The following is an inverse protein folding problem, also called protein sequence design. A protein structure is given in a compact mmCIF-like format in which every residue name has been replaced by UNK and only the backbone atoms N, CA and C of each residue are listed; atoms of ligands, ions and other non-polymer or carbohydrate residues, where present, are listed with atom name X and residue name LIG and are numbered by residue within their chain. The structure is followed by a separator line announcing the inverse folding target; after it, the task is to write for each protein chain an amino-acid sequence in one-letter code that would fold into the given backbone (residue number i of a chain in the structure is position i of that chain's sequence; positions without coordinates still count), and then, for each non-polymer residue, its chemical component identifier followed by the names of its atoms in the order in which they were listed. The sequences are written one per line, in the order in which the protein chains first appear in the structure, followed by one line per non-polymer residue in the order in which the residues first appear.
data_IF_549975296272
#
_entry.id   IF_549975296272
#
_cell.length_a   1.000
_cell.length_b   1.000
_cell.length_c   1.000
_cell.angle_alpha   90.00
_cell.angle_beta   90.00
_cell.angle_gamma   90.00
#
_symmetry.space_group_name_H-M   'P 1'
#
loop_
_entity.id
_entity.type
_entity.pdbx_description
1 polymer ?
#
# COMPACT_ATOMS: atom_id res chain seq x y z
N UNK A 1 1.92 50.41 -44.13
CA UNK A 1 3.16 50.16 -43.18
C UNK A 1 2.38 49.91 -41.99
N UNK A 2 2.38 49.22 -41.13
CA UNK A 2 2.74 47.67 -41.23
C UNK A 2 2.06 47.04 -39.70
N UNK A 3 1.13 46.17 -39.99
CA UNK A 3 0.89 45.27 -38.92
C UNK A 3 1.40 44.19 -38.72
N UNK A 4 1.84 43.93 -37.78
CA UNK A 4 2.93 42.68 -36.96
C UNK A 4 3.19 43.02 -35.50
N UNK A 5 3.09 42.53 -34.27
CA UNK A 5 2.49 40.91 -33.94
C UNK A 5 1.47 40.93 -32.71
N UNK A 6 0.70 40.53 -32.61
CA UNK A 6 0.23 39.17 -32.43
C UNK A 6 0.87 38.27 -31.60
N UNK A 7 0.38 37.92 -30.70
CA UNK A 7 0.31 36.90 -28.98
C UNK A 7 0.85 35.49 -29.59
N UNK A 8 1.82 35.65 -28.97
CA UNK A 8 2.19 33.87 -29.25
C UNK A 8 2.17 33.25 -27.86
N UNK A 9 0.80 32.85 -27.85
CA UNK A 9 0.03 32.07 -26.54
C UNK A 9 -0.19 31.04 -27.41
N UNK A 10 0.63 29.63 -27.55
CA UNK A 10 0.31 28.37 -27.96
C UNK A 10 1.44 27.67 -27.24
N UNK A 11 0.58 26.63 -26.92
CA UNK A 11 1.22 24.86 -26.79
C UNK A 11 2.76 24.68 -26.26
N UNK A 12 3.19 25.00 -25.12
CA UNK A 12 3.73 24.07 -24.50
C UNK A 12 2.48 23.42 -24.12
N UNK A 13 2.11 22.43 -24.90
CA UNK A 13 1.46 20.96 -24.27
C UNK A 13 2.50 20.22 -23.44
N UNK A 14 2.59 20.48 -22.33
CA UNK A 14 3.16 19.64 -20.93
C UNK A 14 3.02 18.40 -21.44
N UNK A 15 3.50 17.23 -22.01
CA UNK A 15 3.38 15.61 -21.81
C UNK A 15 3.70 15.57 -20.38
N UNK A 16 2.92 16.14 -20.36
CA UNK A 16 1.95 15.00 -18.63
C UNK A 16 2.27 13.77 -19.00
N UNK A 17 3.49 13.32 -19.08
CA UNK A 17 4.35 11.90 -18.75
C UNK A 17 3.43 11.58 -17.33
N UNK A 18 2.16 10.68 -17.67
CA UNK A 18 2.07 9.66 -16.44
C UNK A 18 2.80 9.09 -16.14
N UNK A 19 3.23 9.86 -14.69
CA UNK A 19 4.09 9.21 -13.66
C UNK A 19 2.77 7.93 -13.00
N UNK A 20 2.53 7.39 -14.00
CA UNK A 20 1.25 6.48 -13.04
C UNK A 20 2.21 5.55 -12.51
N UNK A 21 2.06 6.09 -10.70
CA UNK A 21 2.56 5.89 -9.41
C UNK A 21 1.62 4.45 -9.31
N UNK A 22 1.77 3.56 -9.03
CA UNK A 22 1.27 1.70 -8.52
C UNK A 22 0.40 2.60 -7.57
N UNK A 23 -0.91 1.37 -7.38
CA UNK A 23 -1.40 1.84 -6.15
C UNK A 23 -0.68 0.59 -5.34
N UNK A 24 -0.49 1.47 -4.34
CA UNK A 24 0.28 0.40 -3.17
C UNK A 24 -0.52 0.01 -2.15
N UNK A 25 -0.48 -1.22 -1.51
CA UNK A 25 -1.41 -1.93 -0.70
C UNK A 25 0.01 -2.33 0.76
N UNK A 26 -0.15 -1.95 1.82
CA UNK A 26 0.73 -2.74 2.94
C UNK A 26 -0.15 -2.97 4.16
N UNK A 27 0.88 -4.18 4.70
CA UNK A 27 0.44 -4.94 5.36
C UNK A 27 0.29 -4.13 6.75
N UNK A 28 -1.03 -4.76 7.64
CA UNK A 28 -1.46 -3.82 8.82
C UNK A 28 -1.53 -4.94 10.13
N UNK A 29 -0.99 -5.02 10.91
CA UNK A 29 -1.03 -6.35 11.43
C UNK A 29 -2.28 -6.08 12.72
N UNK A 30 -3.17 -7.19 12.81
CA UNK A 30 -4.08 -7.37 14.03
C UNK A 30 -3.86 -7.88 15.38
N UNK A 31 -2.93 -8.77 15.30
CA UNK A 31 -2.29 -9.71 16.12
C UNK A 31 -1.12 -9.79 16.50
N UNK A 32 -0.42 -10.55 17.73
CA UNK A 32 0.86 -10.44 17.37
C UNK A 32 1.36 -12.14 17.56
N UNK A 33 0.84 -12.93 16.79
CA UNK A 33 0.66 -14.32 16.55
C UNK A 33 1.76 -14.31 15.33
N UNK A 34 2.66 -15.68 15.57
CA UNK A 34 3.09 -16.17 14.27
C UNK A 34 3.23 -15.84 12.80
N UNK A 35 3.92 -15.82 12.06
CA UNK A 35 4.84 -15.17 12.01
C UNK A 35 4.87 -13.17 12.44
N UNK A 36 5.39 -13.24 13.51
CA UNK A 36 5.82 -12.18 14.09
C UNK A 36 6.76 -10.98 13.25
N UNK A 37 6.29 -9.68 13.41
CA UNK A 37 7.05 -8.34 12.60
C UNK A 37 7.05 -8.21 11.09
N UNK A 38 6.53 -9.68 10.33
CA UNK A 38 6.16 -9.45 8.92
C UNK A 38 5.84 -8.05 8.05
N UNK A 39 6.47 -8.04 7.23
CA UNK A 39 5.65 -6.69 6.77
C UNK A 39 5.58 -8.10 4.83
N UNK A 40 4.39 -6.91 4.46
CA UNK A 40 4.03 -7.26 3.09
C UNK A 40 3.21 -6.13 2.19
N UNK A 41 4.39 -5.60 0.87
CA UNK A 41 3.99 -4.74 0.30
C UNK A 41 3.58 -5.20 -1.20
N UNK A 42 2.25 -4.72 -2.05
CA UNK A 42 1.70 -5.18 -3.37
C UNK A 42 1.80 -4.17 -4.00
N UNK A 43 1.99 -3.28 -5.03
CA UNK A 43 1.56 -2.51 -5.88
C UNK A 43 1.21 -2.75 -7.19
N UNK A 44 -0.24 -2.25 -7.66
CA UNK A 44 -1.02 -2.40 -8.88
C UNK A 44 -0.67 -1.62 -9.52
N UNK A 45 -1.20 -1.65 -11.04
CA UNK A 45 -1.75 -0.41 -11.81
C UNK A 45 -2.98 -0.09 -11.32
N UNK A 46 -2.95 1.43 -11.65
CA UNK A 46 -4.56 1.94 -11.61
C UNK A 46 -5.85 0.98 -11.82
N UNK A 47 -5.56 0.77 -13.38
CA UNK A 47 -6.46 0.11 -14.40
C UNK A 47 -7.31 -1.14 -13.56
N UNK A 48 -6.02 -1.69 -13.35
CA UNK A 48 -6.83 -3.00 -12.60
C UNK A 48 -7.22 -3.24 -10.88
N UNK A 49 -7.03 -2.29 -10.07
CA UNK A 49 -7.47 -1.77 -9.21
C UNK A 49 -8.86 -1.07 -9.40
N UNK A 50 -9.20 -0.32 -10.60
CA UNK A 50 -10.53 -0.16 -11.07
C UNK A 50 -11.45 -0.92 -11.79
N UNK A 51 -10.55 -2.06 -12.21
CA UNK A 51 -11.68 -3.72 -12.46
C UNK A 51 -11.92 -4.34 -11.37
N UNK A 52 -11.54 -4.08 -9.87
CA UNK A 52 -12.40 -4.87 -8.74
C UNK A 52 -11.51 -6.11 -7.90
N UNK A 53 -11.27 -6.64 -9.10
CA UNK A 53 -10.17 -8.13 -9.04
C UNK A 53 -8.93 -8.31 -9.49
N UNK A 54 -8.33 -8.86 -9.30
CA UNK A 54 -7.25 -9.58 -9.97
C UNK A 54 -6.50 -10.95 -9.62
N UNK A 55 -6.62 -11.76 -10.76
CA UNK A 55 -6.21 -13.22 -10.37
C UNK A 55 -4.78 -13.47 -11.35
N UNK A 56 -3.97 -14.11 -10.53
CA UNK A 56 -2.47 -14.09 -11.32
C UNK A 56 -1.85 -15.51 -10.75
N UNK A 57 -1.90 -16.41 -11.61
CA UNK A 57 -1.05 -17.95 -11.20
C UNK A 57 0.50 -18.33 -12.24
N UNK A 58 1.52 -18.03 -11.41
CA UNK A 58 2.74 -18.54 -11.90
C UNK A 58 2.88 -19.46 -11.35
N UNK A 59 2.66 -20.25 -11.98
CA UNK A 59 2.96 -22.24 -11.71
C UNK A 59 4.26 -22.67 -12.96
N UNK A 60 5.75 -22.26 -12.88
CA UNK A 60 6.05 -22.03 -13.71
C UNK A 60 7.37 -23.52 -13.60
N UNK A 61 6.98 -25.01 -13.42
CA UNK A 61 7.21 -26.31 -13.29
C UNK A 61 8.02 -26.39 -14.41
N UNK A 62 8.13 -25.61 -15.45
CA UNK A 62 8.61 -26.29 -16.62
C UNK A 62 8.96 -25.03 -17.88
N UNK A 63 8.72 -23.98 -17.71
CA UNK A 63 8.92 -22.83 -18.80
C UNK A 63 8.65 -21.54 -18.50
N UNK A 64 9.67 -21.38 -18.15
CA UNK A 64 10.53 -19.56 -18.36
C UNK A 64 9.52 -18.61 -18.85
N UNK A 65 9.46 -17.17 -17.50
CA UNK A 65 9.10 -16.31 -17.88
C UNK A 65 7.44 -16.23 -18.04
N UNK A 66 6.79 -16.58 -17.29
CA UNK A 66 5.77 -16.19 -17.02
C UNK A 66 5.56 -14.80 -15.87
N UNK A 67 5.55 -13.15 -16.63
CA UNK A 67 5.15 -12.16 -16.01
C UNK A 67 3.92 -11.51 -16.17
N UNK A 68 2.81 -11.51 -14.98
CA UNK A 68 2.06 -10.59 -15.07
C UNK A 68 2.35 -9.59 -16.12
N UNK A 69 1.73 -9.38 -17.17
CA UNK A 69 2.26 -7.72 -18.62
C UNK A 69 1.52 -6.94 -17.85
N UNK A 70 0.64 -6.96 -16.74
CA UNK A 70 -0.53 -6.04 -16.84
C UNK A 70 -1.26 -6.35 -14.83
N UNK A 71 -1.23 -5.23 -14.37
CA UNK A 71 -1.96 -5.88 -13.08
C UNK A 71 -0.80 -5.63 -11.92
N UNK A 72 -0.22 -6.71 -11.12
CA UNK A 72 0.58 -6.55 -10.31
C UNK A 72 2.57 -5.85 -10.76
N UNK A 73 2.49 -4.84 -10.15
CA UNK A 73 3.93 -4.15 -10.64
C UNK A 73 4.91 -4.84 -9.87
N UNK A 74 4.63 -4.52 -8.59
CA UNK A 74 5.38 -5.38 -7.39
C UNK A 74 4.83 -5.84 -5.89
N UNK A 75 5.69 -7.12 -5.52
CA UNK A 75 5.55 -7.34 -4.21
C UNK A 75 6.87 -7.82 -3.61
N UNK A 76 6.58 -7.12 -2.21
CA UNK A 76 7.76 -7.09 -1.07
C UNK A 76 7.56 -7.70 -0.04
N UNK A 77 8.36 -9.27 0.33
CA UNK A 77 7.67 -9.72 1.52
C UNK A 77 8.67 -9.52 2.66
N UNK A 78 8.76 -9.55 3.99
CA UNK A 78 9.91 -9.38 4.74
C UNK A 78 9.50 -10.00 6.01
N UNK A 79 10.52 -10.60 6.55
CA UNK A 79 10.59 -10.83 7.83
C UNK A 79 11.52 -10.63 8.69
N UNK A 80 11.55 -11.17 9.95
CA UNK A 80 12.83 -10.96 10.86
C UNK A 80 13.55 -12.14 10.97
N UNK A 81 14.86 -12.23 9.78
CA UNK A 81 15.70 -13.55 9.67
C UNK A 81 16.86 -13.56 10.58
N UNK A 82 17.25 -15.04 10.79
CA UNK A 82 18.24 -14.99 11.63
C UNK A 82 19.92 -14.49 11.38
N UNK A 83 19.73 -14.83 9.93
CA UNK A 83 20.85 -14.24 9.25
C UNK A 83 20.88 -12.98 8.64
N UNK A 84 19.52 -12.65 8.67
CA UNK A 84 19.14 -11.08 7.95
C UNK A 84 19.03 -11.14 6.36
N UNK A 85 18.59 -12.41 6.23
CA UNK A 85 18.06 -12.53 4.45
C UNK A 85 16.63 -12.98 4.61
N UNK A 86 15.79 -11.75 5.09
CA UNK A 86 14.58 -12.31 5.39
C UNK A 86 13.63 -11.46 4.18
N UNK A 87 14.17 -11.51 2.75
CA UNK A 87 13.53 -10.52 2.20
C UNK A 87 12.89 -11.29 0.51
N UNK A 88 11.67 -11.53 0.58
CA UNK A 88 11.09 -11.44 -0.83
C UNK A 88 11.00 -10.70 -1.63
N UNK A 89 11.42 -10.35 -3.15
CA UNK A 89 11.13 -9.33 -3.53
C UNK A 89 10.50 -10.16 -5.34
N UNK A 90 9.31 -9.11 -5.93
CA UNK A 90 9.25 -9.43 -6.87
C UNK A 90 8.49 -8.43 -7.82
N UNK A 91 9.27 -8.38 -9.35
CA UNK A 91 8.96 -6.93 -9.88
C UNK A 91 8.32 -7.87 -11.42
N UNK A 92 7.19 -6.90 -11.61
CA UNK A 92 6.80 -7.23 -13.23
C UNK A 92 7.97 -7.60 -14.01
N UNK A 93 8.76 -6.26 -13.92
CA UNK A 93 9.83 -6.38 -14.95
C UNK A 93 10.96 -7.60 -14.64
N UNK A 94 11.66 -7.79 -13.91
CA UNK A 94 11.98 -8.82 -13.93
C UNK A 94 12.15 -10.25 -13.19
N UNK A 95 11.27 -10.32 -12.06
CA UNK A 95 10.48 -11.24 -11.42
C UNK A 95 11.37 -11.36 -10.36
N UNK A 96 11.15 -12.56 -9.39
CA UNK A 96 12.00 -12.60 -7.82
C UNK A 96 12.93 -12.69 -8.34
N UNK A 97 13.66 -11.82 -7.32
CA UNK A 97 15.20 -11.47 -7.53
C UNK A 97 16.15 -12.12 -6.80
N UNK A 98 15.93 -13.17 -6.33
CA UNK A 98 16.17 -15.24 -5.79
C UNK A 98 16.89 -15.79 -6.98
N UNK A 99 15.79 -15.19 -8.46
CA UNK A 99 16.27 -15.52 -9.56
C UNK A 99 14.92 -17.00 -10.00
N UNK A 100 14.21 -16.76 -10.70
CA UNK A 100 13.47 -17.97 -11.14
C UNK A 100 13.85 -19.31 -11.34
N UNK A 101 13.75 -20.16 -9.62
CA UNK A 101 13.86 -21.11 -9.93
C UNK A 101 12.96 -22.46 -10.60
N UNK A 102 12.74 -23.48 -10.82
CA UNK A 102 11.72 -24.40 -11.54
C UNK A 102 10.92 -24.53 -10.04
N UNK A 103 11.37 -23.92 -9.57
CA UNK A 103 10.16 -23.82 -7.79
C UNK A 103 9.30 -22.70 -7.93
N UNK A 104 9.44 -21.54 -8.19
CA UNK A 104 9.00 -20.40 -8.25
C UNK A 104 7.78 -20.42 -8.38
N UNK A 105 6.90 -19.79 -7.26
CA UNK A 105 5.56 -19.76 -7.30
C UNK A 105 4.88 -18.57 -7.00
N UNK A 106 3.71 -18.17 -8.27
CA UNK A 106 3.42 -16.66 -7.43
C UNK A 106 1.97 -16.76 -7.82
N UNK A 107 0.80 -17.00 -6.77
CA UNK A 107 -0.55 -17.17 -6.91
C UNK A 107 -1.54 -15.70 -6.14
N UNK A 108 -2.04 -15.38 -6.73
CA UNK A 108 -3.25 -14.46 -6.31
C UNK A 108 -4.20 -14.36 -6.76
N UNK A 109 -5.30 -14.29 -6.08
CA UNK A 109 -7.05 -14.17 -6.43
C UNK A 109 -7.27 -13.18 -5.05
N UNK A 110 -7.17 -11.76 -5.77
CA UNK A 110 -7.77 -10.79 -5.16
C UNK A 110 -8.73 -9.75 -5.37
N UNK A 111 -9.73 -9.55 -4.69
CA UNK A 111 -10.42 -7.76 -4.91
C UNK A 111 -10.48 -6.72 -4.40
N UNK A 112 -10.37 -5.68 -5.08
CA UNK A 112 -10.07 -4.73 -4.62
C UNK A 112 -11.50 -4.04 -3.60
N UNK A 113 -11.49 -3.79 -2.62
CA UNK A 113 -12.21 -3.00 -1.70
C UNK A 113 -12.50 -1.65 -2.57
N UNK A 114 -14.09 -1.12 -2.26
CA UNK A 114 -14.12 0.49 -2.11
C UNK A 114 -13.37 0.98 -1.25
N UNK A 115 -13.91 0.02 0.23
CA UNK A 115 -12.74 1.17 1.49
C UNK A 115 -11.24 0.96 1.09
N UNK A 116 -11.15 0.72 0.48
CA UNK A 116 -9.45 0.75 -0.28
C UNK A 116 -8.59 -0.68 0.99
N UNK A 117 -9.46 -1.60 1.39
CA UNK A 117 -9.20 -2.84 1.58
C UNK A 117 -8.85 -4.52 0.47
N UNK A 118 -7.69 -4.83 0.40
CA UNK A 118 -7.41 -6.24 -0.28
C UNK A 118 -8.53 -7.37 0.58
N UNK A 119 -9.35 -8.03 -0.21
CA UNK A 119 -9.45 -9.48 0.28
C UNK A 119 -8.91 -10.54 -0.45
N UNK A 120 -8.71 -11.67 -0.50
CA UNK A 120 -8.41 -12.88 -1.12
C UNK A 120 -7.55 -13.84 -1.04
N UNK A 121 -6.28 -14.55 -2.07
CA UNK A 121 -5.56 -15.50 -1.32
C UNK A 121 -4.39 -14.72 -2.35
N UNK A 122 -3.49 -15.23 -0.91
CA UNK A 122 -1.94 -14.84 -1.61
C UNK A 122 -1.28 -15.69 -1.18
N UNK A 123 -0.54 -16.48 -2.32
CA UNK A 123 0.63 -17.66 -2.38
C UNK A 123 2.19 -16.99 -2.70
N UNK A 124 2.94 -16.74 -2.58
CA UNK A 124 4.57 -16.15 -3.00
C UNK A 124 6.16 -17.46 -2.37
N UNK A 125 6.02 -18.02 -3.36
CA UNK A 125 7.05 -18.66 -2.89
C UNK A 125 8.48 -18.50 -3.83
N UNK A 126 9.65 -18.07 -3.31
CA UNK A 126 11.14 -17.38 -4.90
C UNK A 126 11.84 -18.22 -4.71
N UNK A 127 11.65 -19.55 -3.94
CA UNK A 127 12.72 -20.79 -4.03
C UNK A 127 13.18 -20.76 -2.39
N UNK A 128 13.67 -19.87 -1.98
CA UNK A 128 14.14 -19.65 -0.76
C UNK A 128 13.07 -19.37 0.67
N UNK A 129 11.92 -18.62 0.28
CA UNK A 129 11.05 -17.56 1.14
C UNK A 129 10.16 -18.11 0.57
N UNK A 130 8.80 -18.66 1.23
CA UNK A 130 7.76 -18.51 1.12
C UNK A 130 6.26 -18.19 1.95
N UNK A 131 5.64 -17.56 1.78
CA UNK A 131 4.21 -17.05 2.35
C UNK A 131 2.78 -17.51 1.71
N UNK A 132 1.92 -17.88 2.51
CA UNK A 132 0.30 -18.09 2.15
C UNK A 132 0.08 -16.98 2.84
N UNK A 133 -1.30 -16.58 2.68
CA UNK A 133 -2.15 -15.78 3.22
C UNK A 133 -3.75 -16.00 2.65
N UNK A 134 -4.60 -16.44 3.56
CA UNK A 134 -5.91 -16.28 2.79
C UNK A 134 -7.43 -15.41 3.77
N UNK A 135 -7.96 -14.87 3.39
CA UNK A 135 -8.51 -13.99 3.99
C UNK A 135 -10.37 -14.28 4.75
N UNK A 136 -10.60 -14.09 5.32
CA UNK A 136 -11.82 -13.85 5.79
C UNK A 136 -12.47 -12.69 5.59
N UNK A 137 -13.24 -11.74 4.89
CA UNK A 137 -13.98 -10.85 4.23
C UNK A 137 -12.05 -10.07 4.07
N UNK A 138 -11.95 -8.68 4.72
CA UNK A 138 -10.51 -8.11 4.72
C UNK A 138 -9.89 -8.11 5.38
N UNK A 139 -9.89 -9.32 6.51
CA UNK A 139 -8.83 -10.17 7.37
C UNK A 139 -8.15 -11.11 6.34
N UNK A 140 -7.08 -10.89 6.72
CA UNK A 140 -5.73 -11.85 6.04
C UNK A 140 -5.61 -12.70 7.18
N UNK A 141 -5.17 -14.01 6.95
CA UNK A 141 -4.72 -14.71 8.11
C UNK A 141 -3.14 -15.73 7.29
N UNK A 142 -1.76 -14.99 7.57
CA UNK A 142 -1.32 -16.51 7.19
C UNK A 142 -1.32 -17.90 7.61
N UNK A 143 -1.78 -18.85 7.13
CA UNK A 143 -1.56 -20.17 7.03
C UNK A 143 -0.72 -21.09 6.71
N UNK A 144 0.64 -20.43 6.30
CA UNK A 144 2.07 -20.88 6.13
C UNK A 144 3.12 -20.16 5.65
N UNK A 145 4.46 -20.25 6.28
CA UNK A 145 5.34 -19.22 6.51
C UNK A 145 6.56 -19.97 6.36
N UNK A 146 8.06 -19.90 5.70
CA UNK A 146 8.80 -20.19 6.01
C UNK A 146 10.38 -19.86 5.04
N UNK A 147 11.34 -19.91 5.51
CA UNK A 147 11.71 -19.85 4.85
C UNK A 147 13.74 -20.52 5.40
N UNK A 148 14.60 -20.59 3.92
CA UNK A 148 16.08 -21.22 4.26
C UNK A 148 16.73 -20.40 5.29
N UNK A 149 16.56 -19.25 5.29
CA UNK A 149 17.19 -17.90 6.22
C UNK A 149 17.03 -18.46 7.62
N UNK A 150 16.18 -19.37 7.94
CA UNK A 150 15.43 -19.27 9.42
C UNK A 150 14.54 -17.77 9.75
N UNK A 151 13.49 -18.69 10.46
CA UNK A 151 11.93 -17.63 10.67
C UNK A 151 12.10 -17.00 12.21
N UNK A 152 13.63 -17.64 13.10
CA UNK A 152 13.31 -17.63 14.43
C UNK A 152 13.37 -16.17 15.03
N UNK A 153 13.61 -15.29 14.42
CA UNK A 153 13.34 -13.53 14.82
C UNK A 153 11.51 -13.66 14.28
N UNK A 154 10.74 -13.90 13.88
CA UNK A 154 9.53 -13.98 13.53
C UNK A 154 8.92 -14.81 14.44
N UNK A 155 9.45 -15.65 15.24
CA UNK A 155 8.76 -16.59 16.21
C UNK A 155 8.65 -18.19 15.75
N UNK A 156 9.14 -17.97 14.36
CA UNK A 156 8.84 -19.60 13.63
C UNK A 156 10.23 -20.53 14.33
N UNK A 157 9.98 -22.12 14.45
CA UNK A 157 10.78 -22.72 14.88
C UNK A 157 11.21 -23.60 13.47
N UNK A 158 12.54 -23.97 13.18
CA UNK A 158 13.14 -24.48 11.80
C UNK A 158 12.46 -26.02 11.35
N UNK A 159 11.34 -26.52 12.33
CA UNK A 159 10.75 -28.06 12.49
C UNK A 159 9.59 -27.97 11.05
N UNK A 160 9.62 -28.67 9.99
CA UNK A 160 9.04 -29.10 9.20
C UNK A 160 7.55 -29.47 9.26
N UNK A 161 7.42 -29.72 11.10
CA UNK A 161 6.55 -30.54 11.24
C UNK A 161 5.29 -28.84 12.37
N UNK A 162 5.19 -27.97 11.86
CA UNK A 162 4.45 -26.87 12.46
C UNK A 162 4.77 -25.56 11.30
N UNK A 163 3.87 -25.68 10.31
CA UNK A 163 3.88 -24.45 9.43
C UNK A 163 3.34 -23.08 9.89
N UNK A 164 4.46 -22.22 10.03
CA UNK A 164 4.63 -21.01 10.75
C UNK A 164 3.16 -20.50 10.06
N UNK A 165 2.39 -20.22 10.84
CA UNK A 165 0.98 -19.43 11.00
C UNK A 165 0.06 -19.03 11.99
N UNK A 166 -0.67 -18.03 11.67
CA UNK A 166 -1.24 -17.20 12.36
C UNK A 166 -1.73 -15.74 12.93
N UNK A 167 -0.36 -15.28 11.82
CA UNK A 167 -0.33 -13.78 11.90
C UNK A 167 -1.59 -13.19 11.65
N UNK A 168 -2.44 -12.20 11.84
CA UNK A 168 -3.28 -11.97 10.87
C UNK A 168 -3.63 -9.81 10.27
N UNK A 169 -3.97 -9.68 9.63
CA UNK A 169 -4.21 -7.92 9.38
C UNK A 169 -4.70 -7.81 8.26
N UNK A 170 -4.71 -6.33 7.76
CA UNK A 170 -5.09 -6.28 7.17
C UNK A 170 -4.44 -5.22 5.37
N UNK A 171 -4.67 -5.94 4.47
CA UNK A 171 -3.49 -5.08 3.22
C UNK A 171 -4.39 -3.78 3.09
N UNK A 172 -4.01 -2.56 3.12
CA UNK A 172 -4.57 -0.91 2.87
C UNK A 172 -4.16 -0.53 1.83
N UNK A 173 -4.65 0.11 1.27
CA UNK A 173 -4.09 1.24 0.57
C UNK A 173 -3.42 2.41 1.08
N UNK A 174 -2.41 1.98 0.88
CA UNK A 174 -1.77 3.66 0.74
C UNK A 174 -2.19 4.88 0.37
N UNK A 175 -2.43 6.31 1.08
CA UNK A 175 -2.90 7.19 0.45
C UNK A 175 -4.62 7.57 0.95
N UNK A 176 -5.36 6.46 1.30
CA UNK A 176 -6.84 6.79 1.21
C UNK A 176 -6.84 7.13 3.10
N UNK A 177 -6.75 7.89 2.91
CA UNK A 177 -8.06 8.98 4.04
C UNK A 177 -9.20 8.16 4.26
N UNK A 178 -9.98 7.35 5.15
CA UNK A 178 -11.40 7.09 5.21
C UNK A 178 -11.87 8.10 5.04
N UNK A 179 -12.98 8.74 4.07
CA UNK A 179 -14.12 9.33 4.16
C UNK A 179 -15.18 8.75 5.07
N UNK A 180 -14.76 9.49 6.35
CA UNK A 180 -15.88 9.71 7.04
C UNK A 180 -17.04 10.14 6.09
N UNK A 181 -18.52 9.31 6.27
CA UNK A 181 -19.36 10.14 5.75
C UNK A 181 -19.58 11.40 6.24
N UNK A 182 -20.48 12.12 5.67
CA UNK A 182 -20.38 13.50 6.58
C UNK A 182 -22.07 13.12 7.08
N UNK A 183 -21.82 12.32 8.26
CA UNK A 183 -22.77 12.43 8.85
C UNK A 183 -22.95 13.21 10.20
N UNK A 184 -23.59 14.17 10.59
CA UNK A 184 -23.96 15.22 11.69
C UNK A 184 -22.79 14.87 12.67
N UNK A 185 -22.37 15.88 12.29
CA UNK A 185 -21.73 16.91 13.85
C UNK A 185 -22.64 17.42 14.43
N UNK A 186 -23.16 16.77 15.67
CA UNK A 186 -24.17 17.36 16.89
C UNK A 186 -23.08 18.77 16.51
N UNK A 187 -24.45 19.90 16.26
CA UNK A 187 -23.96 21.43 16.93
C UNK A 187 -24.08 21.60 18.21
N UNK A 188 -22.36 22.19 18.52
CA UNK A 188 -22.73 22.50 20.13
C UNK A 188 -23.74 23.77 20.13
N UNK A 189 -24.78 23.12 20.97
CA UNK A 189 -25.85 24.05 21.44
C UNK A 189 -25.29 25.15 22.44
N UNK A 190 -25.49 26.62 21.89
CA UNK A 190 -25.66 27.88 22.19
C UNK A 190 -24.26 27.91 22.64
N UNK A 191 -24.19 29.49 22.15
CA UNK A 191 -24.09 30.45 22.49
C UNK A 191 -23.57 32.13 21.40
N UNK A 192 -24.55 32.76 21.11
CA UNK A 192 -25.02 33.76 21.13
C UNK A 192 -24.17 34.77 19.81
N UNK A 193 -25.01 35.72 18.87
CA UNK A 193 -24.63 36.20 17.75
C UNK A 193 -23.95 37.66 18.18
N UNK A 194 -22.83 37.97 18.01
CA UNK A 194 -22.61 39.63 18.23
C UNK A 194 -21.56 40.13 16.65
N UNK A 195 -22.42 40.09 16.00
CA UNK A 195 -21.99 41.10 14.55
C UNK A 195 -20.93 42.58 15.38
N UNK A 196 -19.75 42.82 14.37
CA UNK A 196 -19.34 44.05 14.77
C UNK A 196 -18.32 43.93 13.76
N UNK A 197 -17.66 44.29 12.83
CA UNK A 197 -16.87 44.94 11.74
C UNK A 197 -16.12 46.03 12.10
N UNK A 198 -14.86 45.63 11.67
CA UNK A 198 -14.07 46.36 11.39
C UNK A 198 -12.96 47.51 11.38
N UNK A 199 -12.49 47.85 11.17
CA UNK A 199 -10.86 48.89 10.92
C UNK A 199 -10.55 49.74 11.84
N UNK A 200 -9.04 49.81 11.84
CA UNK A 200 -8.41 51.11 12.10
C UNK A 200 -7.79 51.18 13.28
N UNK A 201 -6.78 52.19 13.59
CA UNK A 201 -5.39 51.90 12.87
C UNK A 201 -4.74 52.76 14.38
N UNK A 202 -3.29 52.57 14.16
CA UNK A 202 -2.27 53.72 14.96
C UNK A 202 -2.56 54.59 16.09
N UNK A 203 -1.56 54.68 16.77
CA UNK A 203 -0.60 55.67 17.94
C UNK A 203 -1.53 56.94 17.93
N UNK A 204 -1.26 57.37 19.06
CA UNK A 204 -0.49 58.91 19.62
C UNK A 204 -0.91 59.19 20.89
N UNK A 205 -0.18 59.13 21.83
CA UNK A 205 0.46 59.95 23.24
C UNK A 205 -0.82 61.05 23.33
N UNK A 206 -1.11 60.77 25.41
CA UNK A 206 -0.52 62.28 25.69
C UNK A 206 -0.82 62.36 26.87
N UNK A 207 -0.07 62.32 27.68
CA UNK A 207 -0.53 63.18 29.57
C UNK A 207 -1.38 63.53 29.78
N UNK A 208 -2.14 63.75 30.63
CA UNK A 208 -1.79 64.91 31.94
C UNK A 208 -2.56 64.15 33.41
N UNK A 209 -1.77 64.36 34.21
CA UNK A 209 -2.26 64.81 35.87
C UNK A 209 -3.57 65.47 35.89
N UNK A 210 -4.19 64.75 37.15
CA UNK A 210 -4.80 65.84 38.35
C UNK A 210 -5.48 64.75 39.28
N UNK A 211 -5.38 64.34 40.03
CA UNK A 211 -4.79 65.30 41.70
C UNK A 211 -3.74 64.04 42.49
#
# INVERSE_FOLDING_TARGET
MNIKSLLAAASLSLFCASSHAGVIYEWQPTNEETPRGITLQLEFDEATVNSGAFSFNLADYLGAHKRPRQGLLSLTYSFDAENGDGLMSYSSRTGFDSGYGPDALLELDLRFGSDGLLSGYIYANDTEHHVGLDSSGSLFTVFTANSDAGMGGAGCGWTTDVECGGASGYLRQTGITPTVPAGEVPEPALAGPLLGLGVLAAAATRRRKQR
#
